data_IF_728322042479
#
_entry.id   IF_728322042479
#
_cell.length_a   1.000
_cell.length_b   1.000
_cell.length_c   1.000
_cell.angle_alpha   90.00
_cell.angle_beta   90.00
_cell.angle_gamma   90.00
#
_symmetry.space_group_name_H-M   'P 1'
#
loop_
_entity.id
_entity.type
_entity.pdbx_description
1 polymer ?
#
# COMPACT_ATOMS: atom_id res chain seq x y z
N UNK A 1 13.80 22.02 -4.26
CA UNK A 1 14.39 20.95 -5.63
C UNK A 1 13.44 19.43 -5.66
N UNK A 2 13.53 19.93 -7.13
CA UNK A 2 12.83 18.55 -8.19
C UNK A 2 11.18 18.25 -7.88
N UNK A 3 10.53 19.49 -7.82
CA UNK A 3 9.35 19.05 -8.30
C UNK A 3 8.74 18.07 -9.09
N UNK A 4 8.86 16.73 -8.63
CA UNK A 4 8.67 15.88 -9.48
C UNK A 4 7.48 15.83 -10.27
N UNK A 5 7.90 16.93 -11.68
CA UNK A 5 7.27 17.71 -12.86
C UNK A 5 5.68 16.17 -12.96
N UNK A 6 4.84 16.06 -12.19
CA UNK A 6 3.59 14.82 -12.96
C UNK A 6 3.54 14.98 -14.05
N UNK A 7 4.11 14.44 -14.73
CA UNK A 7 3.48 14.51 -16.54
C UNK A 7 2.32 14.11 -16.97
N UNK A 8 1.66 14.04 -15.77
CA UNK A 8 -0.02 13.44 -15.97
C UNK A 8 -0.69 14.88 -16.92
N UNK A 9 -0.32 14.32 -18.32
CA UNK A 9 -1.09 15.54 -19.68
C UNK A 9 -3.07 15.88 -18.67
N UNK A 10 -3.40 14.68 -18.02
CA UNK A 10 -4.26 14.57 -17.79
C UNK A 10 -4.93 15.35 -16.56
N UNK A 11 -4.38 15.71 -15.21
CA UNK A 11 -3.81 15.60 -13.98
C UNK A 11 -4.28 17.99 -14.34
N UNK A 12 -3.01 18.04 -15.58
CA UNK A 12 -3.57 19.26 -15.50
C UNK A 12 -4.25 20.23 -16.01
N UNK A 13 -5.51 19.62 -16.35
CA UNK A 13 -7.02 20.00 -16.77
C UNK A 13 -8.06 19.82 -15.80
N UNK A 14 -7.31 19.40 -14.56
CA UNK A 14 -8.64 19.51 -13.45
C UNK A 14 -8.19 20.04 -12.04
N UNK A 15 -8.95 21.19 -11.65
CA UNK A 15 -8.99 21.64 -10.17
C UNK A 15 -8.22 20.78 -8.99
N UNK A 16 -6.99 21.72 -8.40
CA UNK A 16 -6.51 20.81 -7.49
C UNK A 16 -7.32 20.24 -6.76
N UNK A 17 -8.49 20.08 -6.29
CA UNK A 17 -9.83 19.76 -5.44
C UNK A 17 -10.16 18.52 -6.03
N UNK A 18 -9.98 18.03 -7.52
CA UNK A 18 -10.41 16.94 -7.85
C UNK A 18 -9.48 15.86 -8.25
N UNK A 19 -8.49 16.69 -8.39
CA UNK A 19 -6.81 15.70 -8.39
C UNK A 19 -6.77 14.75 -6.94
N UNK A 20 -7.06 15.71 -5.87
CA UNK A 20 -6.52 15.37 -4.63
C UNK A 20 -7.87 14.15 -4.57
N UNK A 21 -9.17 14.13 -5.13
CA UNK A 21 -10.49 13.29 -4.51
C UNK A 21 -9.98 12.60 -5.65
N UNK A 22 -9.58 12.17 -6.71
CA UNK A 22 -9.04 10.96 -7.46
C UNK A 22 -8.18 9.94 -6.85
N UNK A 23 -6.95 11.16 -6.75
CA UNK A 23 -6.05 10.40 -5.38
C UNK A 23 -6.55 9.49 -4.61
N UNK A 24 -7.57 10.28 -3.52
CA UNK A 24 -8.37 9.46 -2.23
C UNK A 24 -9.28 8.25 -2.75
N UNK A 25 -9.80 8.43 -3.96
CA UNK A 25 -10.36 7.30 -4.41
C UNK A 25 -9.81 6.26 -5.16
N UNK A 26 -8.56 6.55 -5.54
CA UNK A 26 -7.42 5.65 -6.11
C UNK A 26 -6.76 4.53 -4.84
N UNK A 27 -6.77 4.99 -3.73
CA UNK A 27 -6.25 4.68 -3.06
C UNK A 27 -7.56 3.68 -1.88
N UNK A 28 -8.91 3.96 -1.87
CA UNK A 28 -9.45 3.44 -1.20
C UNK A 28 -10.11 2.49 -1.94
N UNK A 29 -10.28 2.08 -3.21
CA UNK A 29 -10.76 1.33 -4.32
C UNK A 29 -9.75 0.48 -5.01
N UNK A 30 -8.54 1.00 -5.46
CA UNK A 30 -7.44 0.17 -5.67
C UNK A 30 -6.69 -0.13 -4.74
N UNK A 31 -5.68 0.68 -3.77
CA UNK A 31 -4.71 0.17 -3.14
C UNK A 31 -5.13 -0.39 -2.09
N UNK A 32 -6.26 0.11 -1.02
CA UNK A 32 -6.43 -0.52 -0.20
C UNK A 32 -7.20 -2.18 0.04
N UNK A 33 -8.13 -2.71 -0.97
CA UNK A 33 -8.40 -3.60 -1.72
C UNK A 33 -7.34 -4.50 -1.72
N UNK A 34 -6.27 -4.18 -2.86
CA UNK A 34 -5.28 -4.97 -2.96
C UNK A 34 -4.28 -5.13 -1.60
N UNK A 35 -4.21 -4.33 -0.91
CA UNK A 35 -3.47 -4.16 0.45
C UNK A 35 -3.93 -5.70 0.99
N UNK A 36 -5.54 -5.37 1.19
CA UNK A 36 -6.14 -6.70 2.19
C UNK A 36 -6.18 -8.02 1.32
N UNK A 37 -6.29 -7.79 0.00
CA UNK A 37 -5.93 -8.89 -0.62
C UNK A 37 -4.51 -10.14 -0.72
N UNK A 38 -3.98 -8.80 -0.49
CA UNK A 38 -2.11 -9.43 -0.42
C UNK A 38 -2.09 -9.86 1.15
N UNK A 39 -2.14 -9.21 1.98
CA UNK A 39 -2.25 -9.82 3.20
C UNK A 39 -2.77 -11.06 3.76
N UNK A 40 -4.04 -10.96 3.30
CA UNK A 40 -5.10 -12.55 3.66
C UNK A 40 -4.21 -13.55 2.82
N UNK A 41 -3.74 -13.48 1.32
CA UNK A 41 -2.83 -14.99 1.32
C UNK A 41 -1.80 -14.89 1.52
N UNK A 42 -1.02 -13.38 1.81
CA UNK A 42 0.27 -14.16 2.64
C UNK A 42 0.42 -14.46 3.93
N UNK A 43 -0.53 -14.51 4.69
CA UNK A 43 -1.19 -14.73 5.88
C UNK A 43 -0.91 -16.37 5.13
N UNK A 44 -1.94 -17.36 4.87
CA UNK A 44 -2.35 -17.84 4.27
C UNK A 44 -0.49 -18.82 3.95
N UNK A 45 0.13 -18.07 2.82
CA UNK A 45 1.23 -18.28 2.46
C UNK A 45 2.68 -18.54 3.63
N UNK A 46 2.60 -17.66 4.44
CA UNK A 46 3.31 -18.51 5.54
C UNK A 46 3.12 -19.39 6.62
N UNK A 47 1.65 -19.58 7.23
CA UNK A 47 0.97 -20.15 7.74
C UNK A 47 1.61 -21.81 6.88
N UNK A 48 1.43 -21.93 5.92
CA UNK A 48 1.46 -23.28 5.18
C UNK A 48 2.74 -23.74 5.18
N UNK A 49 3.92 -22.27 4.85
CA UNK A 49 5.06 -22.54 4.90
C UNK A 49 5.81 -23.24 6.16
N UNK A 50 5.55 -22.56 7.63
CA UNK A 50 5.83 -22.94 8.59
C UNK A 50 5.02 -24.54 9.13
N UNK A 51 3.59 -24.96 8.88
CA UNK A 51 3.49 -26.10 8.92
C UNK A 51 3.80 -26.91 8.66
N UNK A 52 4.46 -26.89 7.56
CA UNK A 52 5.17 -27.82 5.85
C UNK A 52 6.81 -27.98 7.13
N UNK A 53 7.27 -27.28 8.06
CA UNK A 53 8.49 -26.76 7.75
C UNK A 53 9.73 -27.02 6.89
N UNK A 54 8.75 -25.67 6.35
CA UNK A 54 9.69 -25.73 4.78
C UNK A 54 10.96 -25.17 4.63
N UNK A 55 12.10 -26.23 4.46
CA UNK A 55 13.40 -25.78 4.60
C UNK A 55 14.62 -26.27 3.58
N UNK A 56 15.57 -25.84 3.13
CA UNK A 56 16.48 -26.49 2.39
C UNK A 56 17.27 -27.86 2.78
N UNK A 57 17.23 -28.64 1.61
CA UNK A 57 18.03 -29.94 1.88
C UNK A 57 18.99 -30.06 2.21
N UNK A 58 19.72 -29.13 1.55
CA UNK A 58 21.07 -28.59 1.31
C UNK A 58 22.02 -28.69 2.63
N UNK A 59 22.91 -29.02 2.90
CA UNK A 59 23.49 -28.97 4.14
C UNK A 59 24.42 -27.02 3.56
N UNK A 60 23.73 -26.53 4.98
CA UNK A 60 24.11 -25.09 5.35
C UNK A 60 22.66 -23.96 4.79
N UNK A 61 21.66 -24.61 4.01
CA UNK A 61 20.75 -23.97 3.13
C UNK A 61 19.65 -23.14 4.38
N UNK A 62 18.64 -22.72 4.03
CA UNK A 62 17.96 -21.99 4.67
C UNK A 62 16.92 -22.27 5.27
N UNK A 63 16.92 -23.18 6.36
CA UNK A 63 15.92 -24.12 6.91
C UNK A 63 14.61 -23.76 7.44
N UNK A 64 14.64 -22.32 7.76
CA UNK A 64 13.32 -21.75 8.26
C UNK A 64 12.64 -20.86 6.98
N UNK A 65 12.13 -20.97 5.61
CA UNK A 65 11.77 -20.23 4.91
C UNK A 65 10.86 -18.91 5.14
N UNK A 66 10.09 -19.84 6.41
CA UNK A 66 8.99 -18.97 6.33
C UNK A 66 9.25 -17.96 7.08
N UNK A 67 10.13 -17.47 7.93
CA UNK A 67 11.03 -16.00 8.01
C UNK A 67 11.09 -15.13 6.75
N UNK A 68 11.49 -15.84 5.60
CA UNK A 68 11.52 -14.49 4.33
C UNK A 68 10.10 -14.46 4.06
N UNK A 69 9.01 -15.64 3.71
CA UNK A 69 7.96 -15.05 3.27
C UNK A 69 6.98 -14.41 4.52
N UNK A 70 7.71 -14.31 5.65
CA UNK A 70 6.71 -13.27 6.32
C UNK A 70 6.96 -12.04 6.40
N UNK A 71 8.43 -11.65 5.47
CA UNK A 71 8.58 -10.24 5.21
C UNK A 71 7.27 -9.74 4.18
N UNK A 72 6.78 -10.61 3.59
CA UNK A 72 5.54 -9.98 2.57
C UNK A 72 4.48 -9.79 3.92
N UNK A 73 3.86 -10.07 4.49
CA UNK A 73 3.15 -9.95 5.35
C UNK A 73 3.53 -8.67 6.11
N UNK A 74 4.79 -8.35 6.77
CA UNK A 74 5.02 -7.38 7.40
C UNK A 74 5.26 -6.33 6.33
N UNK A 75 5.88 -6.67 5.51
CA UNK A 75 5.74 -5.25 4.56
C UNK A 75 4.75 -4.83 3.88
N UNK A 76 3.28 -5.39 3.46
CA UNK A 76 1.95 -5.10 3.43
C UNK A 76 1.09 -4.30 4.36
N UNK A 77 1.48 -5.01 5.92
CA UNK A 77 1.33 -4.42 6.71
C UNK A 77 1.94 -3.14 6.41
N UNK A 78 3.05 -2.76 6.84
CA UNK A 78 3.31 -1.34 7.14
C UNK A 78 2.46 -0.38 5.91
N UNK A 79 2.98 -0.99 4.44
CA UNK A 79 2.28 -0.59 3.32
C UNK A 79 0.88 0.21 3.94
N UNK A 80 0.15 -0.69 3.99
CA UNK A 80 -0.95 -0.58 4.51
C UNK A 80 -1.41 0.36 5.47
N UNK A 81 -0.79 0.73 6.63
CA UNK A 81 -0.89 1.42 7.42
C UNK A 81 -0.24 2.95 6.83
N UNK A 82 0.40 3.08 5.88
CA UNK A 82 1.15 4.02 5.21
C UNK A 82 0.23 5.06 4.00
N UNK A 83 -0.52 3.80 3.94
CA UNK A 83 -1.90 3.95 2.55
C UNK A 83 -2.55 4.60 3.71
N UNK A 84 -3.63 4.41 4.78
CA UNK A 84 -4.22 4.58 5.52
C UNK A 84 -4.00 5.70 6.05
N UNK A 85 -2.92 6.04 6.36
CA UNK A 85 -2.77 7.48 6.72
C UNK A 85 -2.34 8.66 5.93
N UNK A 86 -1.83 8.21 4.92
CA UNK A 86 -1.94 8.98 3.33
C UNK A 86 -3.18 9.45 2.82
N UNK A 87 -4.10 8.76 3.17
CA UNK A 87 -5.58 8.48 2.58
C UNK A 87 -6.07 10.01 3.43
N UNK A 88 -5.80 9.65 4.86
CA UNK A 88 -6.28 10.70 6.09
C UNK A 88 -6.33 12.00 6.00
N UNK A 89 -4.78 12.37 5.72
CA UNK A 89 -4.12 13.26 5.19
C UNK A 89 -4.44 14.01 3.82
N UNK A 90 -4.83 12.90 3.00
CA UNK A 90 -5.62 13.90 1.57
C UNK A 90 -7.07 14.36 1.93
N UNK A 91 -7.74 13.41 3.12
CA UNK A 91 -9.20 13.49 3.44
C UNK A 91 -9.22 14.83 3.89
N UNK A 92 -8.48 15.49 4.96
CA UNK A 92 -7.96 17.01 5.44
C UNK A 92 -7.92 17.74 4.63
N UNK A 93 -6.78 17.61 3.83
CA UNK A 93 -6.59 18.51 2.57
C UNK A 93 -7.65 19.11 1.80
N UNK A 94 -8.85 18.19 1.91
CA UNK A 94 -9.77 17.98 0.50
C UNK A 94 -10.85 19.15 1.32
N UNK A 95 -11.11 18.93 2.81
CA UNK A 95 -11.68 19.90 3.95
C UNK A 95 -10.99 21.37 3.52
N UNK A 96 -10.32 21.63 3.82
CA UNK A 96 -9.63 22.72 4.33
C UNK A 96 -9.30 23.55 2.71
N UNK A 97 -9.05 22.65 1.64
CA UNK A 97 -9.26 23.71 0.13
C UNK A 97 -11.07 24.14 -0.20
N UNK A 98 -11.68 23.21 0.33
CA UNK A 98 -13.17 23.49 0.08
C UNK A 98 -13.97 24.51 0.93
N UNK A 99 -12.91 24.82 2.41
CA UNK A 99 -13.19 26.05 3.32
C UNK A 99 -12.97 27.41 2.30
N UNK A 100 -11.71 27.46 1.88
CA UNK A 100 -11.38 29.10 1.17
C UNK A 100 -11.72 28.98 -0.08
N UNK A 101 -12.32 28.22 -0.95
CA UNK A 101 -13.22 28.24 -1.99
C UNK A 101 -15.02 29.06 -1.73
N UNK A 102 -15.14 29.54 -0.68
CA UNK A 102 -16.45 29.95 0.04
C UNK A 102 -16.24 30.68 0.75
#
# INVERSE_FOLDING_TARGET
EQTHVRNDILFNRVSELNQKRIDLWGHLLLVLPFVVLTLFYSWEFVTWAWKQNEGSIDPGGLSDRWIIKSFLLIGFTLFGIATITRSVDLARKISDLKKTSV
#
